data_IF_341628432015
#
_entry.id   IF_341628432015
#
_cell.length_a   1.000
_cell.length_b   1.000
_cell.length_c   1.000
_cell.angle_alpha   90.00
_cell.angle_beta   90.00
_cell.angle_gamma   90.00
#
_symmetry.space_group_name_H-M   'P 1'
#
loop_
_entity.id
_entity.type
_entity.pdbx_description
1 polymer ?
#
# COMPACT_ATOMS: atom_id res chain seq x y z
N UNK A 1 8.87 -72.64 -5.38
CA UNK A 1 9.48 -71.39 -5.45
C UNK A 1 9.09 -70.55 -6.68
N UNK A 2 8.21 -69.20 -6.14
CA UNK A 2 7.92 -68.62 -7.15
C UNK A 2 8.87 -67.73 -8.00
N UNK A 3 8.56 -67.78 -9.47
CA UNK A 3 9.55 -67.22 -10.32
C UNK A 3 9.54 -65.79 -9.96
N UNK A 4 11.29 -65.19 -9.97
CA UNK A 4 11.62 -63.73 -9.74
C UNK A 4 11.14 -63.15 -10.99
N UNK A 5 10.41 -61.86 -11.42
CA UNK A 5 10.31 -61.08 -11.97
C UNK A 5 11.46 -60.34 -12.05
N UNK A 6 11.93 -60.32 -13.41
CA UNK A 6 12.80 -59.31 -13.63
C UNK A 6 12.31 -57.24 -13.27
N UNK A 7 13.30 -56.56 -12.97
CA UNK A 7 13.09 -55.50 -12.28
C UNK A 7 13.19 -54.36 -13.39
N UNK A 8 12.07 -53.91 -13.14
CA UNK A 8 11.68 -53.15 -14.75
C UNK A 8 11.96 -51.94 -14.03
N UNK A 9 13.18 -51.22 -14.44
CA UNK A 9 13.83 -50.31 -14.18
C UNK A 9 13.03 -48.95 -14.66
N UNK A 10 11.91 -48.83 -14.08
CA UNK A 10 11.41 -47.19 -14.22
C UNK A 10 12.39 -46.28 -14.76
N UNK A 11 13.16 -45.73 -15.65
CA UNK A 11 13.78 -44.62 -15.68
C UNK A 11 12.54 -43.53 -15.40
N UNK A 12 13.34 -43.05 -13.74
CA UNK A 12 12.51 -41.93 -13.11
C UNK A 12 12.36 -40.62 -14.35
N UNK A 13 10.69 -40.70 -14.44
CA UNK A 13 10.45 -38.99 -14.86
C UNK A 13 12.05 -38.16 -14.67
N UNK A 14 12.54 -37.01 -15.24
CA UNK A 14 12.56 -36.39 -14.39
C UNK A 14 11.91 -35.45 -13.10
N UNK A 15 12.07 -35.27 -12.24
CA UNK A 15 11.21 -34.79 -11.22
C UNK A 15 11.17 -33.37 -11.91
N UNK A 16 9.57 -32.50 -12.14
CA UNK A 16 9.66 -31.50 -12.55
C UNK A 16 10.74 -30.65 -11.89
N UNK A 17 11.34 -29.62 -12.21
CA UNK A 17 12.42 -29.07 -11.39
C UNK A 17 11.26 -27.96 -11.13
N UNK A 18 10.71 -27.61 -10.37
CA UNK A 18 10.36 -27.04 -8.89
C UNK A 18 11.12 -25.97 -8.94
N UNK A 19 10.99 -25.10 -10.08
CA UNK A 19 11.84 -23.69 -10.51
C UNK A 19 11.44 -22.63 -9.33
N UNK A 20 12.55 -22.74 -8.00
CA UNK A 20 11.83 -22.20 -6.38
C UNK A 20 11.86 -20.69 -7.12
N UNK A 21 10.93 -20.33 -7.39
CA UNK A 21 10.22 -19.48 -7.79
C UNK A 21 10.20 -18.62 -6.59
N UNK A 22 11.69 -17.66 -6.50
CA UNK A 22 12.09 -16.51 -5.33
C UNK A 22 10.42 -15.36 -4.91
N UNK A 23 10.13 -16.15 -3.66
CA UNK A 23 8.73 -15.79 -3.25
C UNK A 23 9.21 -14.48 -3.30
N UNK A 24 9.06 -13.04 -3.87
CA UNK A 24 8.66 -11.73 -3.40
C UNK A 24 7.65 -11.22 -3.74
N UNK A 25 6.99 -11.06 -2.02
CA UNK A 25 5.91 -10.48 -1.87
C UNK A 25 5.82 -8.71 -2.62
N UNK A 26 4.89 -8.09 -3.06
CA UNK A 26 4.93 -6.68 -3.66
C UNK A 26 4.87 -6.14 -2.28
N UNK A 27 5.78 -5.08 -2.41
CA UNK A 27 6.18 -3.80 -1.47
C UNK A 27 5.64 -2.70 -1.87
N UNK A 28 4.93 -1.71 -1.57
CA UNK A 28 4.58 -0.10 -1.72
C UNK A 28 5.81 0.77 -1.51
N UNK A 29 6.00 1.78 -1.94
CA UNK A 29 6.48 3.20 -1.34
C UNK A 29 5.82 3.78 -2.06
N UNK A 30 5.40 5.08 -1.17
CA UNK A 30 4.48 6.53 -1.65
C UNK A 30 5.42 7.43 -0.78
N UNK A 31 5.35 8.70 -1.98
CA UNK A 31 6.09 9.91 -1.50
C UNK A 31 5.38 10.99 -1.84
N UNK A 32 4.97 12.22 -1.18
CA UNK A 32 4.04 13.15 -1.45
C UNK A 32 5.28 14.28 -0.50
N UNK A 33 4.80 15.88 -1.39
CA UNK A 33 4.62 17.22 -0.62
C UNK A 33 3.63 17.45 -0.40
N UNK A 34 2.54 17.97 0.33
CA UNK A 34 2.03 18.44 0.53
C UNK A 34 2.34 20.38 0.58
N UNK A 35 1.28 21.23 0.02
CA UNK A 35 0.66 22.38 0.63
C UNK A 35 1.18 23.15 1.47
N UNK A 36 2.69 23.91 1.62
CA UNK A 36 3.54 24.73 3.28
C UNK A 36 2.33 25.37 3.94
N UNK A 37 1.46 26.08 2.93
CA UNK A 37 0.93 27.57 3.38
C UNK A 37 0.27 27.49 4.90
N UNK A 38 0.87 27.71 5.97
CA UNK A 38 0.34 27.62 7.35
C UNK A 38 -1.13 27.70 7.58
N UNK A 39 -1.47 28.46 6.98
CA UNK A 39 -3.25 28.92 7.25
C UNK A 39 -4.27 28.37 6.27
N UNK A 40 -3.33 27.42 4.97
CA UNK A 40 -4.29 26.28 4.40
C UNK A 40 -4.28 24.95 4.66
N UNK A 41 -4.62 25.13 5.81
CA UNK A 41 -5.17 23.29 6.14
C UNK A 41 -6.26 22.60 5.76
N UNK A 42 -6.77 23.01 5.54
CA UNK A 42 -7.66 22.65 4.39
C UNK A 42 -7.37 21.96 2.90
N UNK A 43 -6.49 23.05 2.30
CA UNK A 43 -5.88 22.41 1.22
C UNK A 43 -4.94 21.26 1.73
N UNK A 44 -4.00 21.70 2.37
CA UNK A 44 -3.13 19.53 2.77
C UNK A 44 -4.29 18.87 3.51
N UNK A 45 -4.83 18.91 3.71
CA UNK A 45 -6.29 17.86 4.07
C UNK A 45 -6.86 17.38 2.99
N UNK A 46 -7.30 17.91 1.96
CA UNK A 46 -7.80 17.74 0.53
C UNK A 46 -6.69 17.03 -0.29
N UNK A 47 -5.57 17.31 -0.70
CA UNK A 47 -4.62 17.18 -1.06
C UNK A 47 -4.06 15.74 -0.42
N UNK A 48 -4.27 15.70 0.87
CA UNK A 48 -3.75 13.95 1.90
C UNK A 48 -5.11 13.60 1.40
N UNK A 49 -6.22 13.81 1.64
CA UNK A 49 -7.30 12.53 0.73
C UNK A 49 -7.18 12.46 -0.14
N UNK A 50 -6.70 12.94 -1.29
CA UNK A 50 -6.60 12.60 -2.76
C UNK A 50 -5.18 11.89 -2.93
N UNK A 51 -4.29 11.62 -1.60
CA UNK A 51 -3.51 10.99 -2.26
C UNK A 51 -3.58 9.67 -1.60
N UNK A 52 -3.88 9.42 -0.51
CA UNK A 52 -4.65 8.14 -0.20
C UNK A 52 -5.91 7.28 -0.73
N UNK A 53 -6.54 8.05 -1.85
CA UNK A 53 -7.65 7.93 -2.83
C UNK A 53 -7.38 7.08 -3.85
N UNK A 54 -6.09 8.16 -4.55
CA UNK A 54 -5.10 7.68 -5.62
C UNK A 54 -4.45 6.39 -5.11
N UNK A 55 -3.59 6.21 -3.99
CA UNK A 55 -2.93 5.15 -3.43
C UNK A 55 -3.65 3.86 -3.23
N UNK A 56 -4.81 4.02 -3.17
CA UNK A 56 -5.85 2.26 -2.68
C UNK A 56 -6.19 2.18 -4.19
N UNK A 57 -6.47 3.21 -4.97
CA UNK A 57 -6.83 3.31 -6.94
C UNK A 57 -5.84 2.43 -7.50
N UNK A 58 -4.39 2.48 -7.27
CA UNK A 58 -3.32 2.41 -7.69
C UNK A 58 -2.84 0.70 -7.38
N UNK A 59 -3.19 0.22 -6.28
CA UNK A 59 -2.71 -1.10 -5.54
C UNK A 59 -3.98 -1.82 -5.66
N UNK A 60 -5.45 -1.24 -6.01
CA UNK A 60 -6.43 -2.34 -6.00
C UNK A 60 -6.44 -2.56 -8.18
N UNK A 61 -5.42 -1.95 -8.67
CA UNK A 61 -5.63 -2.13 -10.03
C UNK A 61 -4.52 -3.32 -10.89
N UNK A 62 -3.85 -3.14 -9.92
CA UNK A 62 -2.34 -3.89 -9.83
C UNK A 62 -2.05 -5.40 -8.88
N UNK A 63 -3.01 -5.61 -7.58
CA UNK A 63 -2.82 -6.31 -6.81
C UNK A 63 -3.85 -6.30 -5.73
N UNK A 64 -5.14 -7.18 -6.92
CA UNK A 64 -6.88 -7.17 -6.28
C UNK A 64 -6.34 -7.97 -5.44
N UNK A 65 -6.76 -7.90 -3.88
CA UNK A 65 -7.33 -9.06 -3.04
C UNK A 65 -5.45 -9.41 -2.18
N UNK A 66 -4.32 -8.87 -2.58
CA UNK A 66 -3.43 -9.00 -1.72
C UNK A 66 -3.29 -7.86 -0.62
N UNK A 67 -3.08 -8.04 0.56
CA UNK A 67 -2.34 -6.98 1.37
C UNK A 67 -1.06 -6.65 1.25
N UNK A 68 -0.56 -5.48 0.64
CA UNK A 68 0.42 -5.15 0.14
C UNK A 68 0.92 -4.11 1.22
N UNK A 69 2.08 -4.43 1.99
CA UNK A 69 2.81 -3.91 3.04
C UNK A 69 3.28 -2.59 2.22
N UNK A 70 3.25 -1.14 3.21
CA UNK A 70 3.39 -0.39 2.25
C UNK A 70 4.50 0.96 3.31
N UNK A 71 5.05 1.58 3.23
CA UNK A 71 5.68 2.67 3.56
C UNK A 71 5.88 4.17 2.47
N UNK A 72 4.74 4.66 3.78
CA UNK A 72 4.55 6.39 3.07
C UNK A 72 5.64 7.25 3.44
N UNK A 73 6.01 8.15 2.72
CA UNK A 73 7.17 9.18 3.08
C UNK A 73 6.72 10.91 2.94
N UNK A 74 7.62 11.29 3.22
CA UNK A 74 7.54 12.69 2.09
C UNK A 74 7.19 14.09 3.68
N UNK A 75 6.91 15.36 2.94
CA UNK A 75 7.23 16.30 3.96
C UNK A 75 5.48 17.05 3.60
N UNK A 76 4.85 16.45 4.64
CA UNK A 76 3.21 17.22 4.94
C UNK A 76 2.86 18.23 5.55
N UNK A 77 4.35 18.71 5.18
CA UNK A 77 3.80 20.17 6.24
C UNK A 77 2.73 20.60 7.24
N UNK A 78 2.54 19.79 8.24
CA UNK A 78 1.67 19.28 9.42
C UNK A 78 2.57 19.04 10.63
N UNK A 79 1.99 18.86 11.91
CA UNK A 79 2.32 18.76 13.69
C UNK A 79 1.65 17.62 13.85
N UNK A 80 2.03 17.09 14.78
CA UNK A 80 1.02 15.76 15.99
C UNK A 80 -0.23 17.03 16.21
N UNK A 81 -1.71 16.69 16.50
CA UNK A 81 -2.88 16.88 16.61
C UNK A 81 -3.42 18.11 15.62
N UNK A 82 -2.21 18.28 14.19
CA UNK A 82 -3.17 18.80 12.85
C UNK A 82 -4.52 17.85 12.79
N UNK A 83 -5.04 18.08 11.68
CA UNK A 83 -6.28 17.46 11.17
C UNK A 83 -5.30 16.44 10.11
N UNK A 84 -4.04 16.68 9.23
CA UNK A 84 -3.91 15.88 8.20
C UNK A 84 -2.96 14.63 9.32
N UNK A 85 -2.41 15.16 10.15
CA UNK A 85 -1.70 13.99 10.94
C UNK A 85 -3.02 13.14 11.41
N UNK A 86 -3.70 13.49 12.19
CA UNK A 86 -5.04 12.68 12.72
C UNK A 86 -5.54 11.79 11.38
N UNK A 87 -5.49 12.43 10.45
CA UNK A 87 -6.00 11.44 8.89
C UNK A 87 -5.00 10.29 9.11
N UNK A 88 -3.35 10.55 8.74
CA UNK A 88 -2.59 9.61 8.68
C UNK A 88 -2.80 8.96 9.82
N UNK A 89 -2.95 8.79 10.97
CA UNK A 89 -2.70 8.11 11.97
C UNK A 89 -4.10 7.26 12.26
N UNK A 90 -5.10 7.78 12.42
CA UNK A 90 -6.56 7.05 12.62
C UNK A 90 -7.09 6.41 11.13
N UNK A 91 -6.55 7.22 10.04
CA UNK A 91 -7.23 6.92 8.94
C UNK A 91 -8.55 7.55 8.94
N UNK A 92 -9.35 8.54 9.50
CA UNK A 92 -10.28 9.28 9.44
C UNK A 92 -10.09 10.71 10.16
N UNK A 93 -10.36 12.27 10.47
CA UNK A 93 -10.34 12.91 10.75
C UNK A 93 -11.67 13.75 10.83
N UNK A 94 -12.66 14.01 11.74
CA UNK A 94 -13.28 15.06 11.68
C UNK A 94 -12.86 16.34 11.81
N UNK A 95 -13.93 16.99 10.59
CA UNK A 95 -13.49 18.41 10.57
C UNK A 95 -15.01 19.25 10.96
N UNK A 96 -14.09 20.35 12.16
CA UNK A 96 -15.60 21.34 12.48
C UNK A 96 -15.22 22.03 10.77
N UNK A 97 -16.47 22.32 10.33
CA UNK A 97 -17.00 23.16 9.23
C UNK A 97 -17.14 24.70 9.83
N UNK A 98 -15.84 25.23 10.55
CA UNK A 98 -16.50 26.58 10.69
C UNK A 98 -16.42 27.44 9.72
N UNK A 99 -17.93 28.03 9.74
CA UNK A 99 -18.05 28.47 8.75
C UNK A 99 -17.00 30.11 8.23
N UNK A 100 -17.08 29.85 6.72
CA UNK A 100 -16.01 30.39 6.21
C UNK A 100 -16.34 31.80 6.80
N UNK A 101 -15.01 32.12 7.39
CA UNK A 101 -15.07 33.72 8.10
C UNK A 101 -14.57 34.24 6.31
N UNK A 102 -15.13 34.72 5.70
CA UNK A 102 -14.95 36.02 4.77
C UNK A 102 -14.31 37.04 5.08
N UNK A 103 -13.27 37.52 4.70
CA UNK A 103 -12.46 38.75 4.87
C UNK A 103 -10.94 37.92 5.13
N UNK A 104 -9.70 37.91 4.40
CA UNK A 104 -9.61 39.25 3.12
C UNK A 104 -8.80 39.12 2.19
#
# INVERSE_FOLDING_TARGET
LRPIQPDQHQNGQPAAEEESAEHTKPFCVATTHLYWHPRREGVRLAQAKLFFKELRSFLGKGLEGAEVPMVITGDFNTRPGHPVYRLIRHGQVEVEVGRAAERE
#
